data_IF_422048958281
#
_entry.id   IF_422048958281
#
_cell.length_a   1.000
_cell.length_b   1.000
_cell.length_c   1.000
_cell.angle_alpha   90.00
_cell.angle_beta   90.00
_cell.angle_gamma   90.00
#
_symmetry.space_group_name_H-M   'P 1'
#
loop_
_entity.id
_entity.type
_entity.pdbx_description
1 polymer ?
#
# COMPACT_ATOMS: atom_id res chain seq x y z
N UNK A 1 -7.31 -12.74 7.14
CA UNK A 1 -5.86 -11.58 7.44
C UNK A 1 -5.39 -11.14 8.78
N UNK A 2 -5.97 -11.03 9.84
CA UNK A 2 -5.07 -10.52 11.26
C UNK A 2 -4.28 -11.91 11.78
N UNK A 3 -4.48 -12.85 11.35
CA UNK A 3 -4.19 -13.77 11.74
C UNK A 3 -2.49 -14.22 11.20
N UNK A 4 -2.59 -13.57 9.97
CA UNK A 4 -1.79 -13.87 8.98
C UNK A 4 -0.71 -12.09 9.40
N UNK A 5 -1.11 -11.23 9.47
CA UNK A 5 -0.59 -10.01 10.18
C UNK A 5 0.57 -9.94 11.33
N UNK A 6 -0.39 -11.31 12.48
CA UNK A 6 0.70 -11.40 13.39
C UNK A 6 1.57 -12.61 13.57
N UNK A 7 1.55 -13.02 12.07
CA UNK A 7 2.25 -14.23 12.05
C UNK A 7 2.11 -15.52 12.48
N UNK A 8 0.53 -15.99 12.51
CA UNK A 8 0.62 -16.85 13.20
C UNK A 8 -0.62 -18.18 11.90
N UNK A 9 -0.32 -17.90 11.08
CA UNK A 9 -0.67 -17.91 9.69
C UNK A 9 -0.11 -17.49 8.38
N UNK A 10 0.28 -18.22 7.90
CA UNK A 10 1.30 -17.84 6.15
C UNK A 10 0.64 -19.02 5.06
N UNK A 11 1.49 -18.68 4.01
CA UNK A 11 0.55 -19.11 2.88
C UNK A 11 -0.18 -20.48 2.49
N UNK A 12 0.31 -21.57 4.01
CA UNK A 12 -0.22 -22.66 3.42
C UNK A 12 -1.77 -22.77 3.71
N UNK A 13 -2.01 -21.92 4.98
CA UNK A 13 -3.65 -21.78 5.75
C UNK A 13 -4.32 -20.71 4.57
N UNK A 14 -3.75 -19.99 3.98
CA UNK A 14 -3.76 -18.81 3.14
C UNK A 14 -4.39 -19.99 1.77
N UNK A 15 -3.94 -21.07 1.55
CA UNK A 15 -3.81 -21.33 0.00
C UNK A 15 -5.00 -22.30 0.34
N UNK A 16 -5.25 -23.34 1.41
CA UNK A 16 -5.85 -24.37 2.06
C UNK A 16 -8.09 -23.18 2.25
N UNK A 17 -7.49 -22.03 2.72
CA UNK A 17 -8.50 -21.18 2.51
C UNK A 17 -9.16 -20.68 1.28
N UNK A 18 -8.61 -20.30 0.69
CA UNK A 18 -8.88 -20.55 -0.98
C UNK A 18 -9.07 -21.50 -1.54
N UNK A 19 -8.95 -22.69 -1.25
CA UNK A 19 -9.07 -24.38 -2.05
C UNK A 19 -10.65 -24.40 -1.30
N UNK A 20 -11.08 -23.81 -0.26
CA UNK A 20 -12.35 -24.58 0.32
C UNK A 20 -13.23 -22.91 0.18
N UNK A 21 -12.97 -21.66 -0.63
CA UNK A 21 -13.57 -20.78 -0.77
C UNK A 21 -12.84 -20.03 -1.89
N UNK A 22 -13.34 -20.90 -3.38
CA UNK A 22 -13.41 -20.15 -4.76
C UNK A 22 -13.97 -19.48 -5.20
N UNK A 23 -14.34 -18.21 -4.41
CA UNK A 23 -15.09 -17.79 -4.97
C UNK A 23 -14.47 -15.76 -5.16
N UNK A 24 -15.37 -15.33 -5.61
CA UNK A 24 -14.37 -13.57 -5.74
C UNK A 24 -14.43 -12.91 -4.76
N UNK A 25 -15.15 -13.60 -3.76
CA UNK A 25 -14.61 -12.79 -2.04
C UNK A 25 -13.72 -13.47 -1.23
N UNK A 26 -13.68 -14.99 -1.78
CA UNK A 26 -12.49 -16.13 -1.06
C UNK A 26 -10.79 -15.35 -2.01
N UNK A 27 -11.07 -15.18 -3.05
CA UNK A 27 -9.55 -14.35 -3.95
C UNK A 27 -9.50 -13.33 -3.74
N UNK A 28 -10.43 -12.25 -3.32
CA UNK A 28 -10.12 -11.28 -2.30
C UNK A 28 -9.28 -11.06 -1.17
N UNK A 29 -10.27 -12.47 -0.31
CA UNK A 29 -9.56 -12.46 0.95
C UNK A 29 -7.88 -12.71 1.25
N UNK A 30 -8.09 -13.72 0.27
CA UNK A 30 -6.46 -14.36 -0.22
C UNK A 30 -5.96 -13.28 -0.04
N UNK A 31 -5.72 -12.66 -1.70
CA UNK A 31 -5.10 -11.65 -1.83
C UNK A 31 -4.82 -10.34 -0.88
N UNK A 32 -5.86 -10.04 0.41
CA UNK A 32 -5.40 -9.18 0.76
C UNK A 32 -5.04 -9.69 2.27
N UNK A 33 -5.20 -11.34 2.43
CA UNK A 33 -4.00 -12.20 3.04
C UNK A 33 -2.72 -12.18 2.88
N UNK A 34 -2.23 -12.70 1.73
CA UNK A 34 -1.02 -12.64 1.12
C UNK A 34 -0.31 -11.33 1.60
N UNK A 35 -1.14 -9.62 1.14
CA UNK A 35 -0.29 -8.72 1.36
C UNK A 35 -0.23 -8.28 2.36
N UNK A 36 -0.70 -8.66 3.86
CA UNK A 36 -0.39 -9.12 4.93
C UNK A 36 0.70 -9.41 5.57
N UNK A 37 1.41 -10.44 4.88
CA UNK A 37 2.47 -11.68 5.43
C UNK A 37 3.62 -10.11 6.04
N UNK A 38 4.10 -10.66 7.56
CA UNK A 38 4.62 -9.70 7.99
C UNK A 38 6.36 -10.00 7.75
N UNK A 39 6.59 -10.50 6.34
CA UNK A 39 8.28 -10.52 5.89
C UNK A 39 8.21 -9.50 4.75
N UNK A 40 9.65 -9.21 4.43
CA UNK A 40 9.99 -8.95 3.47
C UNK A 40 9.42 -9.01 2.17
N UNK A 41 9.75 -10.60 1.97
CA UNK A 41 9.37 -11.44 0.42
C UNK A 41 7.84 -11.82 0.76
N UNK A 42 6.91 -11.27 1.52
CA UNK A 42 5.47 -11.37 1.33
C UNK A 42 5.62 -9.60 1.32
N UNK A 43 5.89 -8.62 1.56
CA UNK A 43 5.72 -7.37 1.15
C UNK A 43 6.37 -6.74 -0.37
N UNK A 44 7.58 -7.99 -0.92
CA UNK A 44 7.56 -7.78 -1.96
C UNK A 44 7.07 -8.15 -3.37
N UNK A 45 6.61 -9.46 -3.30
CA UNK A 45 5.02 -10.37 -3.35
C UNK A 45 3.87 -9.31 -3.52
N UNK A 46 3.71 -8.93 -2.85
CA UNK A 46 2.89 -8.09 -2.44
C UNK A 46 2.79 -6.78 -3.47
N UNK A 47 4.07 -6.09 -3.57
CA UNK A 47 4.11 -5.25 -4.51
C UNK A 47 4.16 -5.54 -6.06
N UNK A 48 4.94 -6.93 -6.50
CA UNK A 48 5.73 -6.99 -7.53
C UNK A 48 3.47 -7.70 -8.24
N UNK A 49 2.63 -7.84 -7.73
CA UNK A 49 1.53 -8.73 -7.81
C UNK A 49 0.53 -7.80 -8.54
N UNK A 50 0.87 -6.30 -7.70
CA UNK A 50 -0.04 -5.07 -8.37
C UNK A 50 0.67 -3.99 -9.32
N UNK A 51 2.17 -3.74 -8.98
CA UNK A 51 3.08 -2.43 -9.33
C UNK A 51 3.54 -2.76 -10.33
N UNK A 52 4.07 -3.91 -10.35
CA UNK A 52 4.97 -4.77 -11.66
C UNK A 52 3.62 -5.47 -13.05
N UNK A 53 3.10 -6.24 -12.20
CA UNK A 53 1.86 -6.81 -12.72
C UNK A 53 0.98 -5.81 -13.22
N UNK A 54 0.41 -5.85 -14.30
CA UNK A 54 -0.88 -5.44 -14.53
C UNK A 54 -2.30 -6.00 -14.87
N UNK A 55 -1.81 -7.02 -14.67
CA UNK A 55 -3.60 -8.35 -15.31
C UNK A 55 -4.26 -8.81 -14.01
N UNK A 56 -4.50 -7.96 -12.88
CA UNK A 56 -5.32 -8.12 -11.69
C UNK A 56 -6.40 -6.93 -11.67
N UNK A 57 -7.31 -7.47 -11.20
CA UNK A 57 -8.99 -6.40 -11.41
C UNK A 57 -8.66 -5.54 -11.20
N UNK A 58 -9.14 -4.39 -10.73
CA UNK A 58 -9.31 -3.20 -9.53
C UNK A 58 -9.43 -3.73 -7.88
N UNK A 59 -10.49 -4.49 -8.08
CA UNK A 59 -10.88 -4.90 -6.59
C UNK A 59 -9.75 -5.54 -6.20
N UNK A 60 -8.91 -6.72 -6.70
CA UNK A 60 -7.82 -7.64 -6.02
C UNK A 60 -6.35 -6.06 -5.64
N UNK A 61 -6.34 -5.51 -6.71
CA UNK A 61 -5.27 -4.14 -6.33
C UNK A 61 -5.96 -3.31 -5.19
N UNK A 62 -7.23 -3.08 -4.85
CA UNK A 62 -7.56 -2.32 -3.85
C UNK A 62 -7.26 -3.19 -2.50
N UNK A 63 -7.68 -4.46 -2.84
CA UNK A 63 -7.53 -5.60 -1.79
C UNK A 63 -6.26 -5.87 -1.18
N UNK A 64 -5.41 -6.08 -2.11
CA UNK A 64 -3.61 -6.16 -1.76
C UNK A 64 -3.33 -5.15 -1.45
N UNK A 65 -3.32 -4.16 -1.21
CA UNK A 65 -3.34 -2.80 -1.21
C UNK A 65 -3.74 -2.17 0.51
N UNK A 66 -5.10 -3.14 0.93
CA UNK A 66 -5.44 -3.15 2.30
C UNK A 66 -4.85 -4.10 2.89
N UNK A 67 -4.08 -5.18 2.64
CA UNK A 67 -3.60 -6.28 3.32
C UNK A 67 -1.66 -5.36 3.22
N UNK A 68 -1.03 -4.35 2.22
CA UNK A 68 0.44 -4.55 1.78
C UNK A 68 0.05 -3.40 3.61
N UNK A 69 -0.24 -2.43 3.76
CA UNK A 69 -0.58 -1.59 4.40
C UNK A 69 -0.55 -2.18 6.56
N UNK A 70 -1.43 -3.49 6.20
CA UNK A 70 -1.50 -4.55 7.85
C UNK A 70 -0.29 -4.68 7.95
N UNK A 71 0.95 -4.28 8.28
CA UNK A 71 2.28 -4.92 8.78
C UNK A 71 2.17 -4.22 10.43
N UNK A 72 2.83 -5.29 11.20
CA UNK A 72 3.18 -5.03 12.45
C UNK A 72 4.18 -4.30 13.14
N UNK A 73 5.61 -4.88 12.42
CA UNK A 73 6.74 -3.92 12.25
C UNK A 73 6.07 -2.78 11.11
N UNK A 74 6.32 -1.78 11.11
CA UNK A 74 6.17 -0.94 10.12
C UNK A 74 7.19 -0.79 9.42
N UNK A 75 8.69 -1.00 10.03
CA UNK A 75 9.75 -0.95 9.19
C UNK A 75 9.72 -1.52 8.00
N UNK A 76 9.21 -2.96 7.58
CA UNK A 76 9.23 -3.65 6.47
C UNK A 76 8.40 -2.81 5.27
N UNK A 77 7.74 -1.46 5.29
CA UNK A 77 6.93 -0.37 4.56
C UNK A 77 8.08 0.57 4.06
N UNK A 78 9.31 0.50 4.89
CA UNK A 78 10.43 1.80 4.52
C UNK A 78 10.71 2.00 3.35
N UNK A 79 11.50 0.52 2.85
CA UNK A 79 11.99 0.30 1.27
C UNK A 79 10.82 0.62 0.41
N UNK A 80 9.95 0.49 0.02
CA UNK A 80 8.80 1.02 -0.52
C UNK A 80 8.25 2.72 -0.73
N UNK A 81 9.06 3.63 0.37
CA UNK A 81 9.07 5.11 0.22
C UNK A 81 9.75 5.22 -1.15
N UNK A 82 10.83 5.14 -1.55
CA UNK A 82 11.20 5.77 -2.62
C UNK A 82 10.77 4.99 -3.58
N UNK A 83 10.46 3.17 -3.83
CA UNK A 83 10.02 3.08 -4.77
C UNK A 83 8.59 3.13 -5.35
N UNK A 84 7.93 3.61 -4.13
CA UNK A 84 6.54 4.63 -4.62
C UNK A 84 6.61 5.77 -5.66
N UNK A 85 7.42 6.55 -4.95
CA UNK A 85 7.47 8.01 -5.55
C UNK A 85 8.29 7.96 -6.77
N UNK A 86 8.85 7.24 -7.02
CA UNK A 86 9.65 6.72 -8.34
C UNK A 86 8.56 6.10 -9.35
N UNK A 87 7.39 5.62 -8.79
CA UNK A 87 6.74 4.77 -9.91
C UNK A 87 5.71 5.48 -9.98
N UNK A 88 5.35 6.61 -9.34
CA UNK A 88 4.12 7.20 -8.76
C UNK A 88 3.67 8.29 -10.73
N UNK A 89 4.30 8.79 -11.81
CA UNK A 89 4.26 9.00 -13.12
C UNK A 89 4.14 8.16 -13.78
N UNK A 90 4.77 6.98 -13.60
CA UNK A 90 5.01 6.21 -14.85
C UNK A 90 3.19 5.07 -14.76
N UNK A 91 3.00 4.94 -13.16
CA UNK A 91 1.80 4.25 -13.31
C UNK A 91 0.60 5.58 -13.83
N UNK A 92 0.65 6.48 -12.90
CA UNK A 92 -0.69 7.26 -13.87
C UNK A 92 -0.14 7.24 -15.48
N UNK A 93 0.41 7.34 -15.93
CA UNK A 93 1.09 7.47 -17.56
C UNK A 93 0.34 6.41 -17.92
N UNK A 94 0.58 5.58 -17.36
CA UNK A 94 0.66 3.97 -18.17
C UNK A 94 -0.71 2.92 -17.83
N UNK A 95 -1.94 2.91 -16.22
CA UNK A 95 -2.57 2.59 -16.12
C UNK A 95 -3.67 3.11 -15.97
N UNK A 96 -5.35 2.86 -16.10
CA UNK A 96 -6.22 3.73 -16.16
C UNK A 96 -6.27 4.20 -14.88
N UNK A 97 -7.47 5.22 -14.77
CA UNK A 97 -7.37 5.93 -13.27
C UNK A 97 -7.73 5.45 -12.33
N UNK A 98 -8.65 4.47 -12.47
CA UNK A 98 -9.03 3.75 -11.25
C UNK A 98 -8.25 3.10 -11.05
N UNK A 99 -7.28 1.94 -11.68
CA UNK A 99 -6.35 1.35 -10.85
C UNK A 99 -5.22 2.23 -10.47
N UNK A 100 -4.62 2.66 -11.20
CA UNK A 100 -3.58 4.29 -10.19
C UNK A 100 -4.00 4.85 -9.25
N UNK A 101 -5.20 5.29 -9.37
CA UNK A 101 -5.93 6.16 -8.15
C UNK A 101 -5.74 4.92 -6.94
N UNK A 102 -6.32 3.76 -7.30
CA UNK A 102 -5.79 2.34 -6.11
C UNK A 102 -4.53 2.03 -5.40
N UNK A 103 -4.04 1.68 -6.58
CA UNK A 103 -2.27 1.92 -6.23
C UNK A 103 -1.73 2.87 -5.49
N UNK A 104 -2.15 4.34 -5.56
CA UNK A 104 -1.37 5.94 -4.91
C UNK A 104 -2.14 5.49 -3.70
N UNK A 105 -3.46 5.51 -3.14
CA UNK A 105 -4.05 5.88 -1.96
C UNK A 105 -4.07 4.24 -1.26
N UNK A 106 -3.41 2.84 -1.96
CA UNK A 106 -3.75 1.68 -1.54
C UNK A 106 -1.89 1.32 -0.86
N UNK A 107 -1.09 1.96 -1.39
CA UNK A 107 0.23 1.71 -0.84
C UNK A 107 1.18 2.59 -0.66
N UNK A 108 0.76 4.02 -0.65
CA UNK A 108 1.00 4.76 0.49
C UNK A 108 1.54 4.64 1.59
N UNK A 109 2.89 4.73 2.38
CA UNK A 109 2.79 3.88 3.64
C UNK A 109 2.75 4.48 4.90
N UNK A 110 1.50 4.97 4.45
CA UNK A 110 0.94 5.77 6.36
C UNK A 110 1.22 5.42 7.48
N UNK A 111 1.48 3.57 7.98
CA UNK A 111 1.52 3.37 8.73
C UNK A 111 3.12 4.02 9.43
N UNK A 112 3.89 4.19 8.65
CA UNK A 112 5.33 4.89 8.88
C UNK A 112 4.95 6.12 9.68
N UNK A 113 4.16 6.90 9.87
CA UNK A 113 3.52 8.09 10.02
C UNK A 113 5.16 9.23 10.72
N UNK A 114 5.16 8.93 10.28
CA UNK A 114 7.12 9.74 10.54
C UNK A 114 7.52 11.20 10.14
N UNK A 115 8.51 11.99 10.20
CA UNK A 115 9.28 12.98 9.24
C UNK A 115 9.48 12.71 7.49
N UNK A 116 10.40 11.39 8.02
CA UNK A 116 10.81 11.12 6.30
C UNK A 116 9.99 10.83 5.28
N UNK A 117 8.73 10.19 5.64
CA UNK A 117 7.40 10.22 4.79
C UNK A 117 7.09 11.09 4.36
N UNK A 118 6.83 12.29 5.46
CA UNK A 118 6.48 13.59 5.27
C UNK A 118 7.39 14.29 4.26
N UNK A 119 8.49 14.17 4.66
CA UNK A 119 9.48 15.03 3.52
C UNK A 119 10.02 14.64 2.18
N UNK A 120 9.66 13.15 2.10
CA UNK A 120 9.29 12.61 0.38
C UNK A 120 8.32 13.24 -0.05
N UNK A 121 7.08 12.90 0.61
CA UNK A 121 6.22 13.32 -0.08
C UNK A 121 5.66 15.06 -1.01
N UNK A 122 6.46 15.46 0.24
CA UNK A 122 6.92 17.00 0.25
C UNK A 122 7.97 17.78 -1.10
N UNK A 123 8.12 16.76 -0.84
CA UNK A 123 9.80 16.56 -2.27
C UNK A 123 9.42 16.40 -3.63
N UNK A 124 8.59 15.35 -3.47
CA UNK A 124 8.20 14.62 -4.56
C UNK A 124 6.63 15.50 -5.19
N UNK A 125 6.31 16.65 -4.49
CA UNK A 125 5.20 17.24 -4.91
C UNK A 125 5.68 18.19 -5.40
N UNK A 126 6.98 18.76 -4.92
CA UNK A 126 7.38 20.01 -5.27
C UNK A 126 7.97 20.04 -6.62
N UNK A 127 9.16 18.56 -7.21
CA UNK A 127 9.35 18.01 -8.38
C UNK A 127 8.36 18.63 -9.65
N UNK A 128 6.79 17.61 -9.01
CA UNK A 128 5.97 17.11 -9.88
C UNK A 128 5.02 18.10 -10.16
N UNK A 129 4.88 19.46 -10.34
CA UNK A 129 4.18 19.98 -11.28
C UNK A 129 2.47 19.83 -11.26
N UNK A 130 2.69 19.09 -12.26
CA UNK A 130 1.53 18.01 -13.26
C UNK A 130 1.90 17.13 -13.00
N UNK A 131 0.71 15.62 -13.67
CA UNK A 131 -0.68 17.02 -14.03
C UNK A 131 -1.27 16.63 -12.49
N UNK A 132 -2.59 17.82 -12.40
CA UNK A 132 -2.95 18.61 -10.91
C UNK A 132 -3.69 17.66 -10.29
N UNK A 133 -4.38 16.48 -11.32
CA UNK A 133 -5.04 15.14 -10.48
C UNK A 133 -4.30 14.22 -9.79
N UNK A 134 -2.64 13.86 -10.47
CA UNK A 134 -2.09 12.74 -9.69
C UNK A 134 -1.53 13.57 -8.35
N UNK A 135 -1.34 15.18 -8.61
CA UNK A 135 -0.53 15.88 -7.43
C UNK A 135 -2.11 16.45 -6.24
N UNK A 136 -3.53 16.16 -6.76
CA UNK A 136 -4.39 16.23 -5.24
C UNK A 136 -4.25 14.62 -4.95
N UNK A 137 -4.27 13.45 -5.91
CA UNK A 137 -4.05 12.75 -4.83
C UNK A 137 -3.17 12.69 -3.67
N UNK A 138 -1.60 12.85 -4.19
CA UNK A 138 -0.65 12.73 -3.05
C UNK A 138 -0.61 14.05 -2.44
N UNK A 139 -1.00 15.18 -2.76
CA UNK A 139 -1.07 15.78 -1.33
C UNK A 139 -2.25 15.99 -0.40
N UNK A 140 -3.34 15.00 -0.71
CA UNK A 140 -4.15 14.16 0.08
C UNK A 140 -4.39 12.99 1.20
N UNK A 141 -2.44 12.96 0.74
CA UNK A 141 -2.27 11.76 1.54
C UNK A 141 -0.92 12.36 2.53
N UNK A 142 -0.86 13.69 1.65
CA UNK A 142 0.76 14.33 2.75
C UNK A 142 -0.43 15.26 3.82
N UNK A 143 -1.55 15.33 3.77
CA UNK A 143 -2.60 16.10 4.96
C UNK A 143 -2.85 14.58 5.86
N UNK A 144 -2.90 13.98 5.44
CA UNK A 144 -3.27 11.83 6.27
C UNK A 144 -2.04 12.15 7.37
N UNK A 145 -1.07 12.62 7.16
CA UNK A 145 0.50 11.76 7.58
C UNK A 145 0.81 13.21 8.30
N UNK A 146 0.42 13.97 7.93
CA UNK A 146 0.98 15.50 8.65
C UNK A 146 0.01 15.84 9.79
N UNK A 147 -1.90 15.22 9.76
CA UNK A 147 -2.01 15.38 10.88
C UNK A 147 -1.69 14.13 12.24
N UNK A 148 -1.42 12.63 11.64
CA UNK A 148 -0.87 12.14 12.39
C UNK A 148 0.25 12.19 13.54
N UNK A 149 1.46 13.07 12.73
CA UNK A 149 2.85 13.71 13.08
C UNK A 149 2.03 14.89 14.62
N UNK A 150 0.70 15.48 14.00
CA UNK A 150 0.38 16.37 15.45
C UNK A 150 -0.34 15.34 16.14
N UNK A 151 -1.00 14.24 16.11
CA UNK A 151 -1.37 13.59 17.08
C UNK A 151 -0.52 13.19 18.03
N UNK A 152 0.41 12.72 17.31
CA UNK A 152 1.27 11.91 18.24
C UNK A 152 2.44 12.81 18.76
N UNK A 153 2.49 14.25 18.36
CA UNK A 153 3.49 15.30 19.28
C UNK A 153 2.30 15.94 20.38
N UNK A 154 0.87 15.64 20.05
CA UNK A 154 -0.06 16.09 21.41
C UNK A 154 -0.13 14.90 22.69
N UNK A 155 0.28 13.27 21.78
CA UNK A 155 0.17 12.43 22.80
C UNK A 155 1.47 12.21 23.32
N UNK A 156 2.45 12.70 23.19
CA UNK A 156 3.73 13.15 24.07
C UNK A 156 3.70 14.61 24.95
N UNK A 157 2.95 15.52 24.93
CA UNK A 157 2.99 16.17 25.61
C UNK A 157 2.02 15.00 27.13
#
# INVERSE_FOLDING_TARGET
TALVAGGRAGTAEIDAALAADRTATGAQSAAQARAALPTAEGKQAAWASVWEADTEPNTIVRTTGLGFRRAADTELLRPYVGAYFDALQGVWESRSYAIAAALIGGFYPSPLADEELRDATVAWLDANPEPPALRRLVSELLSGVERALRAQAKDAE
#
